data_IF_988579889238
#
_entry.id   IF_988579889238
#
_cell.length_a   1.000
_cell.length_b   1.000
_cell.length_c   1.000
_cell.angle_alpha   90.00
_cell.angle_beta   90.00
_cell.angle_gamma   90.00
#
_symmetry.space_group_name_H-M   'P 1'
#
loop_
_entity.id
_entity.type
_entity.pdbx_description
1 polymer ?
#
# COMPACT_ATOMS: atom_id res chain seq x y z
N UNK A 1 1.81 12.53 -2.52
CA UNK A 1 1.73 11.87 -3.16
C UNK A 1 2.85 10.58 -2.89
N UNK A 2 4.40 10.87 -3.64
CA UNK A 2 5.38 10.32 -3.14
C UNK A 2 6.28 9.82 -2.75
N UNK A 3 5.46 10.27 -1.06
CA UNK A 3 6.47 10.60 -0.17
C UNK A 3 7.85 10.94 -0.01
N UNK A 4 8.06 12.20 -0.62
CA UNK A 4 9.03 13.12 -0.97
C UNK A 4 8.38 14.76 -0.34
N UNK A 5 7.65 14.76 0.81
CA UNK A 5 7.49 15.64 1.05
C UNK A 5 8.17 16.49 2.42
N UNK A 6 8.81 15.42 3.23
CA UNK A 6 9.41 15.70 3.70
C UNK A 6 8.70 16.66 5.39
N UNK A 7 7.21 15.73 5.20
CA UNK A 7 6.85 16.00 6.93
C UNK A 7 6.73 14.77 7.58
N UNK A 8 7.26 15.28 8.95
CA UNK A 8 7.04 14.42 9.68
C UNK A 8 6.18 14.01 10.51
N UNK A 9 6.19 12.70 10.44
CA UNK A 9 5.14 11.48 10.85
C UNK A 9 4.50 12.04 12.15
N UNK A 10 2.90 12.13 12.01
CA UNK A 10 2.12 12.71 13.37
C UNK A 10 1.66 11.64 14.37
N UNK A 11 2.36 10.30 14.31
CA UNK A 11 2.16 9.49 15.90
C UNK A 11 3.32 9.91 16.97
N UNK A 12 2.73 9.10 17.41
CA UNK A 12 4.34 9.43 18.54
C UNK A 12 4.22 7.37 18.88
N UNK A 13 5.17 7.04 19.51
CA UNK A 13 5.62 5.44 20.34
C UNK A 13 5.70 6.02 21.66
N UNK A 14 4.68 5.19 22.59
CA UNK A 14 4.69 5.50 23.92
C UNK A 14 4.83 3.93 24.13
N UNK A 15 5.81 2.90 25.17
CA UNK A 15 5.83 1.95 25.27
C UNK A 15 6.12 0.70 24.67
N UNK A 16 6.81 1.29 23.34
CA UNK A 16 6.44 0.81 21.84
C UNK A 16 5.15 0.19 21.49
N UNK A 17 4.04 1.05 21.52
CA UNK A 17 3.11 1.30 20.95
C UNK A 17 3.13 2.38 20.20
N UNK A 18 2.34 2.81 19.27
CA UNK A 18 2.38 4.22 18.46
C UNK A 18 0.74 4.45 18.77
N UNK A 19 1.00 5.70 18.75
CA UNK A 19 -0.46 6.49 19.48
C UNK A 19 -0.89 7.66 18.22
N UNK A 20 -1.81 8.05 18.05
CA UNK A 20 -2.10 9.22 17.50
C UNK A 20 -2.99 10.61 17.63
N UNK A 21 -2.70 11.62 17.75
CA UNK A 21 -2.76 12.66 18.39
C UNK A 21 -4.72 12.47 18.17
N UNK A 22 -5.57 13.63 19.24
CA UNK A 22 -6.73 13.40 19.10
C UNK A 22 -7.68 13.71 17.76
N UNK A 23 -7.20 14.75 17.09
CA UNK A 23 -8.17 14.99 16.56
C UNK A 23 -6.81 15.57 14.88
N UNK A 24 -7.40 15.77 13.90
CA UNK A 24 -6.71 16.65 12.59
C UNK A 24 -6.44 17.90 12.76
N UNK A 25 -7.08 17.91 13.52
CA UNK A 25 -6.73 19.88 14.35
C UNK A 25 -5.71 19.80 15.00
N UNK A 26 -5.11 18.89 16.24
CA UNK A 26 -4.42 18.62 16.83
C UNK A 26 -3.14 17.99 15.83
N UNK A 27 -3.35 17.49 14.90
CA UNK A 27 -2.63 17.07 13.86
C UNK A 27 -1.77 18.28 13.22
N UNK A 28 -2.66 18.79 13.03
CA UNK A 28 -2.24 19.95 11.88
C UNK A 28 -1.38 21.34 12.88
N UNK A 29 -1.74 21.41 14.27
CA UNK A 29 -1.34 22.12 14.69
C UNK A 29 0.23 21.97 15.48
N UNK A 30 0.51 20.25 15.60
CA UNK A 30 1.51 19.96 15.70
C UNK A 30 2.37 20.11 15.07
N UNK A 31 2.09 19.81 13.66
CA UNK A 31 2.54 19.88 12.49
C UNK A 31 3.23 21.26 12.25
N UNK A 32 2.39 22.49 12.17
CA UNK A 32 3.12 23.66 12.10
C UNK A 32 4.29 24.51 12.77
N UNK A 33 4.24 23.32 14.14
CA UNK A 33 5.51 23.67 14.89
C UNK A 33 6.92 23.09 14.64
N UNK A 34 6.96 22.32 13.42
CA UNK A 34 7.96 21.58 13.19
C UNK A 34 8.53 21.19 11.89
N UNK A 35 9.80 21.65 11.89
CA UNK A 35 10.84 21.86 10.82
C UNK A 35 10.72 20.56 9.79
N UNK A 36 10.72 20.40 8.68
CA UNK A 36 10.59 19.26 7.84
C UNK A 36 11.88 18.50 8.55
N UNK A 37 11.82 16.80 8.10
CA UNK A 37 12.84 15.75 8.34
C UNK A 37 13.62 15.83 7.42
N UNK A 38 13.13 16.47 6.09
CA UNK A 38 14.47 16.65 4.96
C UNK A 38 13.82 17.23 4.00
N UNK A 39 14.77 18.53 3.20
CA UNK A 39 13.93 19.29 1.93
C UNK A 39 13.53 18.63 0.98
N UNK A 40 12.45 18.65 0.74
CA UNK A 40 11.23 18.47 -0.43
C UNK A 40 12.05 18.08 -1.51
N UNK A 41 11.43 16.94 -1.93
CA UNK A 41 12.37 16.06 -3.35
C UNK A 41 13.68 15.51 -3.20
N UNK A 42 14.34 15.71 -1.80
CA UNK A 42 15.74 15.45 -1.60
C UNK A 42 15.85 13.82 -0.95
N UNK A 43 15.06 13.34 -0.85
CA UNK A 43 14.59 11.67 -0.18
C UNK A 43 13.13 11.48 -0.09
N UNK A 44 13.34 10.22 -0.11
CA UNK A 44 11.73 9.47 -0.10
C UNK A 44 11.89 8.82 1.25
N UNK A 45 10.86 9.49 2.31
CA UNK A 45 10.09 8.77 3.52
C UNK A 45 8.60 8.59 3.66
N UNK A 46 8.51 7.10 3.41
CA UNK A 46 6.92 6.45 3.51
C UNK A 46 6.61 7.09 4.85
N UNK A 47 5.56 7.96 5.05
CA UNK A 47 4.48 8.64 5.99
C UNK A 47 3.34 8.44 5.39
N UNK A 48 2.48 8.41 6.75
CA UNK A 48 0.86 8.24 6.64
C UNK A 48 0.78 9.18 6.65
N UNK A 49 1.31 10.84 7.41
CA UNK A 49 0.53 12.33 7.20
C UNK A 49 0.59 12.43 5.89
N UNK A 50 1.30 12.12 4.90
CA UNK A 50 1.06 12.49 3.46
C UNK A 50 -0.24 12.58 3.08
N UNK A 51 -0.72 11.24 3.48
CA UNK A 51 -2.41 10.58 2.70
C UNK A 51 -3.04 11.12 3.28
N UNK A 52 -3.12 11.54 4.56
CA UNK A 52 -3.83 12.01 5.13
C UNK A 52 -3.89 13.42 5.14
N UNK A 53 -3.19 14.20 5.12
CA UNK A 53 -3.15 16.00 3.68
C UNK A 53 -3.71 15.17 2.60
N UNK A 54 -3.67 14.36 1.88
CA UNK A 54 -4.32 13.91 0.26
C UNK A 54 -5.65 13.99 1.02
N UNK A 55 -5.87 13.02 2.16
CA UNK A 55 -7.72 12.86 2.28
C UNK A 55 -8.48 14.51 2.32
N UNK A 56 -7.79 15.18 3.01
CA UNK A 56 -7.98 16.41 3.65
C UNK A 56 -8.44 17.31 2.81
N UNK A 57 -7.59 17.72 1.80
CA UNK A 57 -7.52 17.95 0.37
C UNK A 57 -8.91 18.07 -0.46
N UNK A 58 -8.74 16.43 -0.67
CA UNK A 58 -10.32 15.83 -1.48
C UNK A 58 -11.28 16.27 -0.67
N UNK A 59 -11.61 16.60 0.45
CA UNK A 59 -12.44 16.91 0.89
C UNK A 59 -13.13 18.54 0.70
N UNK A 60 -11.73 19.24 1.09
CA UNK A 60 -12.00 20.48 1.13
C UNK A 60 -12.24 20.69 -0.28
N UNK A 61 -11.65 20.14 -1.20
CA UNK A 61 -12.27 20.57 -2.80
C UNK A 61 -13.47 20.34 -3.18
N UNK A 62 -14.18 19.18 -2.62
CA UNK A 62 -15.10 18.86 -3.38
C UNK A 62 -16.22 18.74 -2.13
N UNK A 63 -16.31 19.22 -0.83
CA UNK A 63 -17.38 19.67 0.02
C UNK A 63 -17.86 18.10 0.35
N UNK A 64 -17.20 16.89 0.02
CA UNK A 64 -17.39 15.45 0.13
C UNK A 64 -16.51 15.18 1.86
N UNK A 65 -16.97 14.00 2.16
CA UNK A 65 -15.81 13.13 3.04
C UNK A 65 -15.31 12.44 2.37
N UNK A 66 -14.32 12.15 2.81
CA UNK A 66 -13.25 11.27 1.68
C UNK A 66 -13.82 9.78 2.09
N UNK A 67 -14.99 9.26 2.75
CA UNK A 67 -16.09 8.12 2.57
C UNK A 67 -16.53 8.24 1.58
N UNK A 68 -17.10 9.35 1.76
CA UNK A 68 -18.40 9.60 0.67
C UNK A 68 -17.65 9.37 -0.92
N UNK A 69 -16.58 9.83 -1.09
CA UNK A 69 -15.92 10.13 -2.26
C UNK A 69 -15.47 9.11 -2.55
N UNK A 70 -14.97 8.23 -1.57
CA UNK A 70 -14.29 6.62 -1.92
C UNK A 70 -15.68 5.51 -2.43
N UNK A 71 -16.69 5.83 -1.90
CA UNK A 71 -17.91 5.45 -1.82
C UNK A 71 -18.38 5.46 -3.59
N UNK A 72 -18.74 6.91 -4.09
CA UNK A 72 -19.44 7.37 -4.67
C UNK A 72 -18.44 7.20 -6.17
N UNK A 73 -17.28 6.59 -5.88
CA UNK A 73 -15.90 6.70 -6.91
C UNK A 73 -15.99 6.08 -7.25
N UNK A 74 -15.85 4.67 -6.21
CA UNK A 74 -15.10 3.38 -6.12
C UNK A 74 -16.41 2.34 -5.89
N UNK A 75 -16.32 2.61 -4.83
CA UNK A 75 -16.83 0.89 -4.48
C UNK A 75 -18.22 0.83 -4.81
N UNK A 76 -19.09 1.48 -4.74
CA UNK A 76 -20.59 1.76 -5.97
C UNK A 76 -20.46 1.32 -7.29
N UNK A 77 -19.77 1.88 -8.09
CA UNK A 77 -19.57 1.75 -9.55
C UNK A 77 -18.78 0.42 -9.95
N UNK A 78 -17.65 -0.07 -8.98
CA UNK A 78 -17.22 -1.18 -8.89
C UNK A 78 -17.69 -2.22 -8.27
N UNK A 79 -19.20 -2.33 -7.57
CA UNK A 79 -19.54 -3.14 -7.17
C UNK A 79 -19.24 -3.73 -5.46
N UNK A 80 -18.00 -2.94 -5.05
CA UNK A 80 -17.24 -3.74 -4.21
C UNK A 80 -18.03 -3.78 -2.70
N UNK A 81 -18.64 -4.93 -2.48
CA UNK A 81 -19.60 -4.80 -1.22
C UNK A 81 -19.00 -5.23 0.07
N UNK A 82 -17.87 -6.48 -0.09
CA UNK A 82 -17.34 -6.64 1.36
C UNK A 82 -16.01 -5.37 1.13
N UNK A 83 -16.11 -4.00 0.73
CA UNK A 83 -15.13 -2.83 1.22
C UNK A 83 -15.54 -1.89 1.74
N UNK A 84 -15.06 -1.64 3.12
CA UNK A 84 -15.73 -0.89 4.29
C UNK A 84 -14.50 0.08 4.68
N UNK A 85 -14.37 1.47 4.80
CA UNK A 85 -14.06 2.04 5.12
C UNK A 85 -14.40 2.11 6.66
N UNK A 86 -13.90 2.89 7.36
CA UNK A 86 -13.94 3.15 9.14
C UNK A 86 -15.19 2.33 9.89
N UNK A 87 -14.51 1.16 10.06
CA UNK A 87 -15.99 0.27 10.63
C UNK A 87 -15.78 0.62 11.90
N UNK A 88 -16.09 1.55 12.44
CA UNK A 88 -16.70 1.56 14.01
C UNK A 88 -17.17 0.72 14.75
N UNK A 89 -18.07 -0.15 13.80
CA UNK A 89 -18.03 -1.72 14.28
C UNK A 89 -17.61 -3.08 13.04
N UNK A 90 -16.90 -3.92 12.75
CA UNK A 90 -16.44 -4.66 12.20
C UNK A 90 -17.65 -5.38 11.71
N UNK A 91 -17.68 -5.76 10.46
CA UNK A 91 -18.82 -6.59 9.66
C UNK A 91 -18.61 -8.09 10.61
N UNK A 92 -19.76 -9.26 10.83
CA UNK A 92 -19.05 -10.39 11.33
C UNK A 92 -18.22 -11.18 11.34
N UNK A 93 -17.60 -11.33 9.72
CA UNK A 93 -17.05 -11.46 8.79
C UNK A 93 -15.39 -11.15 8.70
N UNK A 94 -15.09 -10.05 9.34
CA UNK A 94 -14.31 -9.39 9.05
C UNK A 94 -13.13 -10.75 10.02
N UNK A 95 -12.13 -11.02 9.48
CA UNK A 95 -11.12 -12.05 9.78
C UNK A 95 -9.91 -11.31 11.03
N UNK A 96 -9.70 -11.64 12.19
CA UNK A 96 -9.10 -11.08 13.04
C UNK A 96 -7.78 -11.19 12.28
N UNK A 97 -7.00 -10.10 12.86
CA UNK A 97 -5.65 -9.78 12.24
C UNK A 97 -4.32 -10.20 14.02
N UNK A 98 -3.44 -11.03 13.65
CA UNK A 98 -2.41 -10.80 14.12
C UNK A 98 -0.92 -10.43 14.15
N UNK A 99 -0.12 -9.81 14.94
CA UNK A 99 0.72 -9.20 14.57
C UNK A 99 1.94 -10.31 14.50
N UNK A 100 2.60 -9.84 13.11
CA UNK A 100 4.01 -10.16 12.54
C UNK A 100 5.11 -10.50 14.02
N UNK A 101 5.69 -11.58 13.43
CA UNK A 101 6.98 -11.80 14.47
C UNK A 101 7.01 -11.52 16.01
N UNK A 102 5.80 -12.56 16.29
CA UNK A 102 4.90 -12.26 17.88
C UNK A 102 5.70 -12.84 19.26
N UNK A 103 6.52 -13.98 18.57
CA UNK A 103 7.49 -14.88 19.11
C UNK A 103 6.79 -16.49 18.80
N UNK A 104 6.95 -17.11 20.16
CA UNK A 104 6.49 -17.91 20.04
C UNK A 104 5.04 -18.48 20.02
N UNK A 105 4.30 -17.15 20.14
CA UNK A 105 2.35 -17.35 20.42
C UNK A 105 2.12 -16.04 19.57
N UNK A 106 1.21 -16.65 19.42
CA UNK A 106 0.21 -15.88 18.08
C UNK A 106 -0.28 -14.71 18.99
N UNK A 107 -0.06 -13.67 18.69
CA UNK A 107 -0.41 -11.99 19.87
C UNK A 107 -1.81 -11.61 18.55
N UNK A 108 -3.36 -11.23 19.31
CA UNK A 108 -3.69 -10.43 18.71
C UNK A 108 -3.44 -8.97 18.01
N UNK A 109 -3.44 -8.33 16.71
CA UNK A 109 -3.19 -7.01 16.66
C UNK A 109 -4.42 -6.00 16.68
N UNK A 110 -4.13 -5.48 17.89
CA UNK A 110 -4.63 -4.52 18.68
C UNK A 110 -4.53 -2.75 18.22
N UNK A 111 -3.74 -2.92 17.26
CA UNK A 111 -3.93 -1.36 16.60
C UNK A 111 -4.70 -0.83 15.97
N UNK A 112 -5.21 0.34 16.53
CA UNK A 112 -6.59 1.13 15.66
C UNK A 112 -6.02 2.56 15.67
N UNK A 113 -6.27 2.45 14.25
CA UNK A 113 -5.79 3.92 13.29
C UNK A 113 -7.09 4.46 14.45
N UNK A 114 -6.87 6.13 14.17
CA UNK A 114 -7.67 6.91 14.79
C UNK A 114 -8.75 7.59 13.97
N UNK A 115 -9.71 7.56 13.68
CA UNK A 115 -11.28 7.61 12.80
C UNK A 115 -11.04 8.36 11.34
N UNK A 116 -10.25 9.71 12.06
CA UNK A 116 -9.67 10.85 10.63
C UNK A 116 -8.46 10.01 9.96
N UNK A 117 -8.26 9.00 10.21
CA UNK A 117 -6.84 8.71 9.12
C UNK A 117 -7.03 7.77 8.50
N UNK A 118 -8.61 7.80 7.61
CA UNK A 118 -9.33 6.99 6.64
C UNK A 118 -8.17 6.57 5.22
N UNK A 119 -8.08 8.13 5.52
CA UNK A 119 -7.21 8.26 3.58
C UNK A 119 -6.25 7.39 3.17
N UNK A 120 -5.46 6.77 4.68
CA UNK A 120 -4.12 6.37 4.80
C UNK A 120 -3.92 5.13 5.28
N UNK A 121 -5.21 4.45 5.71
CA UNK A 121 -5.67 3.10 7.12
C UNK A 121 -7.29 3.05 6.67
N UNK A 122 -7.39 1.94 7.72
CA UNK A 122 -8.56 1.46 7.95
C UNK A 122 -9.52 1.65 6.93
N UNK A 123 -9.48 0.57 5.76
CA UNK A 123 -10.22 -0.28 4.69
C UNK A 123 -9.63 -1.65 4.85
N UNK A 124 -11.06 -2.16 4.58
CA UNK A 124 -11.59 -3.68 4.83
C UNK A 124 -11.80 -4.04 3.70
N UNK A 125 -11.18 -4.76 2.88
CA UNK A 125 -11.63 -5.97 1.71
C UNK A 125 -11.81 -6.88 1.56
N UNK A 126 -12.11 -7.72 0.57
CA UNK A 126 -12.30 -9.54 0.15
C UNK A 126 -10.85 -9.53 -0.74
N UNK A 127 -10.57 -10.61 -1.25
CA UNK A 127 -9.73 -10.82 -2.51
C UNK A 127 -10.45 -10.58 -3.54
N UNK A 128 -11.86 -11.11 -3.65
CA UNK A 128 -12.45 -10.51 -4.73
C UNK A 128 -12.79 -9.18 -5.38
N UNK A 129 -12.73 -8.06 -4.02
CA UNK A 129 -12.96 -6.41 -3.77
C UNK A 129 -11.67 -6.09 -4.56
N UNK A 130 -10.84 -6.72 -3.95
CA UNK A 130 -9.83 -6.29 -4.14
C UNK A 130 -8.72 -6.74 -5.95
N UNK A 131 -9.66 -7.80 -6.38
CA UNK A 131 -9.18 -7.86 -7.69
C UNK A 131 -10.87 -7.10 -8.90
N UNK A 132 -11.30 -6.10 -8.04
CA UNK A 132 -12.45 -6.16 -9.11
C UNK A 132 -11.60 -4.22 -8.96
N UNK A 133 -11.33 -4.03 -7.85
CA UNK A 133 -10.39 -2.34 -7.92
C UNK A 133 -9.03 -2.25 -9.08
N UNK A 134 -8.89 -3.65 -8.86
CA UNK A 134 -6.95 -3.58 -9.42
C UNK A 134 -7.13 -4.08 -11.15
N UNK A 135 -7.98 -4.43 -11.47
CA UNK A 135 -8.51 -5.59 -12.62
C UNK A 135 -8.66 -3.75 -13.23
N UNK A 136 -10.22 -3.29 -12.92
CA UNK A 136 -10.53 -1.92 -13.48
C UNK A 136 -9.60 -1.01 -13.61
N UNK A 137 -8.69 -0.86 -12.36
CA UNK A 137 -7.58 0.27 -13.06
C UNK A 137 -6.73 -0.61 -13.96
N UNK A 138 -6.04 -1.73 -13.83
CA UNK A 138 -5.48 -2.10 -15.04
C UNK A 138 -6.01 -1.88 -16.19
N UNK A 139 -7.23 -2.10 -16.76
CA UNK A 139 -7.77 -1.51 -17.76
C UNK A 139 -8.62 -0.48 -18.50
N UNK A 140 -8.28 0.80 -17.37
CA UNK A 140 -8.23 1.87 -17.64
C UNK A 140 -9.38 2.66 -17.29
N UNK A 141 -10.30 1.92 -16.68
CA UNK A 141 -11.91 2.17 -16.05
C UNK A 141 -12.13 2.84 -15.50
N UNK A 142 -10.75 3.33 -14.14
CA UNK A 142 -10.65 4.26 -13.55
C UNK A 142 -9.83 5.64 -13.68
N UNK A 143 -8.81 5.14 -14.42
CA UNK A 143 -7.90 6.28 -14.81
C UNK A 143 -7.62 5.63 -15.94
N UNK A 144 -7.36 6.60 -17.22
CA UNK A 144 -7.05 6.36 -18.49
C UNK A 144 -5.47 5.44 -18.12
N UNK A 145 -4.94 4.80 -19.01
CA UNK A 145 -3.94 3.75 -18.87
C UNK A 145 -2.87 4.95 -19.36
N UNK A 146 -2.70 5.78 -20.11
CA UNK A 146 -2.05 7.12 -20.63
C UNK A 146 -1.21 7.92 -19.21
N UNK A 147 -2.44 8.51 -18.59
CA UNK A 147 -2.48 9.07 -17.49
C UNK A 147 -1.75 8.04 -16.09
N UNK A 148 -2.31 6.73 -16.26
CA UNK A 148 -1.59 5.81 -15.18
C UNK A 148 0.48 5.72 -15.75
N UNK A 149 0.13 5.53 -17.01
CA UNK A 149 1.97 5.64 -17.12
C UNK A 149 2.68 6.79 -17.13
N UNK A 150 2.10 7.83 -17.00
CA UNK A 150 2.94 9.05 -16.26
C UNK A 150 2.39 9.36 -15.25
N UNK A 151 1.65 8.84 -13.98
CA UNK A 151 1.80 8.78 -12.32
C UNK A 151 2.55 8.15 -12.17
N UNK A 152 3.01 7.02 -12.67
CA UNK A 152 3.63 5.99 -12.49
C UNK A 152 5.09 5.67 -12.81
N UNK A 153 5.40 6.92 -13.36
CA UNK A 153 6.79 6.93 -13.88
C UNK A 153 7.31 7.49 -12.24
N UNK A 154 8.87 6.84 -12.28
CA UNK A 154 9.85 7.25 -11.46
C UNK A 154 10.19 8.80 -11.43
N UNK A 155 10.12 9.42 -9.93
CA UNK A 155 10.67 10.32 -10.24
C UNK A 155 11.96 10.60 -10.07
N UNK A 156 12.96 11.59 -10.28
CA UNK A 156 14.12 11.62 -9.95
C UNK A 156 14.21 12.47 -9.12
N UNK A 157 14.77 12.34 -7.68
CA UNK A 157 15.46 13.03 -6.79
C UNK A 157 15.82 14.52 -6.95
N UNK A 158 16.26 15.44 -6.21
CA UNK A 158 17.34 15.83 -6.18
C UNK A 158 19.14 15.76 -5.77
N UNK A 159 19.11 14.57 -5.17
CA UNK A 159 20.12 13.72 -4.95
C UNK A 159 20.62 13.47 -6.21
N UNK A 160 19.77 12.90 -7.12
CA UNK A 160 20.13 11.84 -8.15
C UNK A 160 19.59 10.25 -8.15
N UNK A 161 19.18 10.06 -6.89
CA UNK A 161 18.52 8.78 -7.13
C UNK A 161 17.15 8.55 -7.96
N UNK A 162 16.44 7.44 -7.79
CA UNK A 162 15.12 7.84 -8.31
C UNK A 162 14.50 7.09 -7.20
N UNK A 163 12.98 7.76 -7.11
CA UNK A 163 12.25 7.03 -6.37
C UNK A 163 11.22 5.93 -6.71
N UNK A 164 11.68 5.09 -6.00
CA UNK A 164 10.36 3.72 -5.74
C UNK A 164 9.28 3.83 -5.24
N UNK A 165 8.58 4.80 -4.87
CA UNK A 165 7.07 5.04 -4.69
C UNK A 165 6.48 6.21 -5.63
N UNK A 166 5.44 6.02 -6.22
CA UNK A 166 4.96 6.31 -7.86
C UNK A 166 3.32 6.37 -7.26
N UNK A 167 3.13 7.75 -7.05
CA UNK A 167 1.56 8.12 -6.81
C UNK A 167 1.10 6.87 -5.93
N UNK A 168 1.05 6.20 -4.79
CA UNK A 168 0.55 5.60 -4.31
C UNK A 168 0.81 4.57 -4.28
N UNK A 169 2.03 4.36 -5.01
CA UNK A 169 2.57 2.50 -5.23
C UNK A 169 3.47 2.20 -4.84
N UNK A 170 4.32 1.60 -4.26
CA UNK A 170 5.65 1.10 -4.87
C UNK A 170 5.93 1.05 -5.70
N UNK A 171 6.78 0.73 -6.81
CA UNK A 171 7.35 0.19 -8.21
C UNK A 171 8.34 0.02 -8.48
N UNK A 172 8.23 -1.29 -9.38
CA UNK A 172 9.49 -2.11 -9.91
C UNK A 172 9.78 -1.94 -11.14
N UNK A 173 11.04 -2.23 -11.63
CA UNK A 173 10.95 -2.59 -13.22
C UNK A 173 12.09 -3.85 -13.28
N UNK A 174 11.39 -4.46 -14.12
CA UNK A 174 12.63 -6.28 -14.06
C UNK A 174 12.57 -6.20 -15.54
N UNK A 175 13.20 -6.12 -16.60
CA UNK A 175 13.30 -5.88 -17.93
C UNK A 175 12.38 -5.12 -18.74
N UNK A 176 11.52 -5.69 -19.29
CA UNK A 176 10.49 -4.64 -19.96
C UNK A 176 9.30 -4.97 -19.07
N UNK A 177 8.97 -5.27 -18.27
CA UNK A 177 7.58 -5.21 -16.79
C UNK A 177 8.17 -4.85 -16.17
N UNK A 178 7.12 -3.82 -15.63
CA UNK A 178 7.06 -2.79 -14.66
C UNK A 178 6.00 -3.22 -13.73
N UNK A 179 5.88 -3.09 -12.07
CA UNK A 179 4.83 -3.23 -11.16
C UNK A 179 4.73 -2.64 -10.36
N UNK A 180 3.44 -1.87 -9.94
CA UNK A 180 3.03 -1.43 -8.79
C UNK A 180 2.59 -2.32 -7.51
N UNK A 181 2.42 -1.49 -6.66
CA UNK A 181 1.95 -2.34 -5.27
C UNK A 181 1.93 -1.55 -4.43
N UNK A 182 1.42 -2.26 -3.05
CA UNK A 182 1.82 -1.94 -1.68
C UNK A 182 1.65 -3.20 -0.88
N UNK A 183 2.20 -2.82 0.45
CA UNK A 183 1.96 -3.65 1.73
C UNK A 183 1.04 -3.46 2.66
N UNK A 184 0.65 -3.63 3.22
CA UNK A 184 -0.30 -3.35 4.21
C UNK A 184 0.06 -3.75 5.44
N UNK A 185 1.29 -3.96 6.13
CA UNK A 185 2.06 -4.15 7.39
C UNK A 185 1.73 -5.82 7.54
N UNK A 186 2.56 -6.23 6.41
CA UNK A 186 2.90 -8.05 6.47
C UNK A 186 1.70 -8.92 6.16
N UNK A 187 0.26 -7.93 6.08
CA UNK A 187 -0.97 -8.90 6.36
C UNK A 187 -1.76 -8.60 4.82
N UNK A 188 -1.44 -7.97 4.03
CA UNK A 188 -1.63 -8.12 2.71
C UNK A 188 -0.38 -7.42 1.61
N UNK A 189 -0.81 -8.02 0.67
CA UNK A 189 0.26 -7.33 -0.59
C UNK A 189 -0.51 -7.56 -1.85
N UNK A 190 -0.78 -6.17 -2.57
CA UNK A 190 -1.35 -6.24 -3.94
C UNK A 190 0.23 -5.68 -4.70
N UNK A 191 -0.30 -6.37 -6.23
CA UNK A 191 0.79 -6.11 -6.81
C UNK A 191 0.07 -6.13 -8.08
N UNK A 192 0.54 -5.33 -9.52
CA UNK A 192 0.06 -5.65 -10.98
C UNK A 192 1.10 -5.47 -11.48
N UNK A 193 1.45 -6.13 -12.24
CA UNK A 193 2.57 -6.24 -13.05
C UNK A 193 1.93 -5.86 -14.39
N UNK A 194 2.70 -5.15 -15.51
CA UNK A 194 2.41 -4.62 -16.83
C UNK A 194 3.75 -4.42 -17.57
N UNK A 195 3.64 -5.17 -19.16
CA UNK A 195 4.78 -4.69 -19.94
C UNK A 195 4.52 -3.16 -20.47
N UNK A 196 5.72 -2.98 -20.85
CA UNK A 196 5.85 -1.56 -21.33
C UNK A 196 5.04 -0.75 -22.07
N UNK A 197 3.84 -2.08 -23.08
CA UNK A 197 2.97 -0.88 -23.78
C UNK A 197 1.49 -1.00 -22.91
N UNK A 198 1.78 -1.69 -21.85
CA UNK A 198 0.76 -2.13 -20.75
C UNK A 198 -0.01 -2.47 -21.71
N UNK A 199 0.17 -3.48 -22.78
CA UNK A 199 -0.99 -4.51 -23.16
C UNK A 199 -1.37 -5.42 -22.82
N UNK A 200 -0.27 -6.32 -21.53
CA UNK A 200 -0.81 -6.95 -21.09
C UNK A 200 -0.23 -7.06 -19.23
N UNK A 201 -0.94 -7.33 -18.92
CA UNK A 201 -1.13 -7.42 -16.96
C UNK A 201 -1.47 -8.63 -16.32
N UNK A 202 -0.96 -8.73 -15.51
CA UNK A 202 -1.20 -9.85 -14.19
C UNK A 202 -1.43 -8.94 -13.24
N UNK A 203 -2.30 -9.34 -12.11
CA UNK A 203 -2.67 -9.55 -10.68
C UNK A 203 -2.40 -9.87 -9.85
N UNK A 204 -1.59 -9.63 -8.64
CA UNK A 204 -1.24 -10.92 -7.65
C UNK A 204 -1.80 -10.14 -6.28
N UNK A 205 -2.89 -10.49 -5.65
CA UNK A 205 -3.00 -10.73 -4.53
C UNK A 205 -3.01 -11.70 -3.36
N UNK A 206 -2.37 -11.27 -2.11
CA UNK A 206 -1.93 -12.41 -1.09
C UNK A 206 -2.15 -11.38 0.25
N UNK A 207 -3.58 -11.99 0.96
CA UNK A 207 -4.05 -11.88 1.66
C UNK A 207 -3.39 -12.82 2.83
N UNK A 208 -2.74 -12.66 4.25
CA UNK A 208 -3.04 -13.65 5.50
C UNK A 208 -3.53 -12.59 6.55
N UNK A 209 -3.77 -13.30 8.07
CA UNK A 209 -4.15 -12.41 8.59
C UNK A 209 -2.75 -12.93 10.07
N UNK A 210 -1.58 -12.68 9.51
CA UNK A 210 -0.79 -12.80 10.52
C UNK A 210 0.19 -14.35 10.13
N UNK A 211 1.38 -13.93 10.31
CA UNK A 211 2.01 -15.35 10.63
C UNK A 211 3.04 -15.08 11.89
N UNK A 212 3.48 -16.49 12.43
CA UNK A 212 3.98 -16.07 13.89
C UNK A 212 5.74 -15.83 13.22
N UNK A 213 6.32 -15.93 12.27
CA UNK A 213 8.07 -16.07 11.50
C UNK A 213 8.07 -14.49 10.57
N UNK A 214 7.16 -13.69 10.61
CA UNK A 214 6.79 -12.61 10.20
C UNK A 214 7.52 -12.81 8.37
N UNK A 215 6.93 -14.05 7.99
CA UNK A 215 7.51 -13.94 6.17
C UNK A 215 6.75 -13.01 5.38
N UNK A 216 7.56 -12.42 5.10
CA UNK A 216 7.29 -11.15 3.90
C UNK A 216 6.72 -11.62 2.55
N UNK A 217 5.49 -11.42 2.46
CA UNK A 217 5.01 -11.57 1.17
C UNK A 217 5.88 -10.93 -0.26
N UNK A 218 6.75 -10.23 -0.14
CA UNK A 218 7.76 -9.87 -1.17
C UNK A 218 8.44 -11.08 -1.61
N UNK A 219 8.89 -11.72 -0.80
CA UNK A 219 9.91 -13.05 -1.60
C UNK A 219 8.33 -14.10 -2.23
N UNK A 220 7.48 -14.22 -1.97
CA UNK A 220 6.69 -15.06 -2.38
C UNK A 220 6.01 -14.38 -3.18
N UNK A 221 5.43 -13.17 -3.31
CA UNK A 221 4.86 -12.78 -4.84
C UNK A 221 5.92 -12.45 -5.60
N UNK A 222 7.31 -12.04 -5.76
CA UNK A 222 8.30 -11.77 -6.17
C UNK A 222 8.63 -13.46 -6.86
N UNK A 223 8.42 -14.12 -6.41
CA UNK A 223 8.91 -15.93 -6.93
C UNK A 223 7.87 -16.19 -7.93
N UNK A 224 6.25 -15.67 -7.59
CA UNK A 224 5.48 -16.01 -8.05
C UNK A 224 6.10 -15.05 -10.13
N UNK A 225 6.06 -14.04 -9.87
CA UNK A 225 6.63 -12.95 -10.99
C UNK A 225 7.85 -13.83 -11.95
N UNK A 226 8.45 -14.34 -10.94
CA UNK A 226 9.73 -15.32 -11.64
C UNK A 226 9.02 -16.11 -13.19
N UNK A 227 7.80 -17.14 -12.06
CA UNK A 227 7.04 -17.87 -13.29
C UNK A 227 6.47 -17.36 -14.53
N UNK A 228 5.96 -16.06 -14.97
CA UNK A 228 5.36 -15.54 -15.77
C UNK A 228 6.40 -14.71 -16.56
N UNK A 229 7.07 -13.83 -15.74
CA UNK A 229 7.67 -13.19 -16.58
C UNK A 229 9.32 -13.96 -17.32
N UNK A 230 8.63 -14.44 -18.44
CA UNK A 230 9.49 -14.97 -19.31
C UNK A 230 10.78 -14.07 -19.89
N UNK A 231 11.57 -14.36 -19.28
CA UNK A 231 13.15 -13.47 -19.88
C UNK A 231 13.80 -15.31 -20.45
N UNK A 232 14.30 -15.40 -21.67
CA UNK A 232 15.28 -16.66 -21.63
C UNK A 232 15.77 -16.82 -21.33
N UNK A 233 16.61 -15.32 -20.79
CA UNK A 233 17.50 -15.78 -19.51
C UNK A 233 17.50 -16.15 -18.13
N UNK A 234 15.82 -16.23 -17.56
CA UNK A 234 15.73 -16.98 -16.07
C UNK A 234 15.69 -18.51 -16.05
N UNK A 235 16.14 -19.39 -16.61
CA UNK A 235 16.14 -20.58 -16.10
C UNK A 235 17.77 -20.81 -15.40
N UNK A 236 17.00 -19.93 -14.37
CA UNK A 236 18.30 -20.51 -13.43
C UNK A 236 17.75 -21.59 -12.45
N UNK A 237 18.44 -22.77 -12.93
CA UNK A 237 18.12 -24.05 -11.95
C UNK A 237 18.26 -23.82 -10.52
N UNK A 238 17.04 -23.70 -9.76
CA UNK A 238 16.57 -24.35 -8.43
C UNK A 238 17.14 -25.83 -8.70
N UNK A 239 18.28 -25.46 -7.73
CA UNK A 239 19.26 -27.13 -7.53
C UNK A 239 18.63 -27.05 -6.04
N UNK A 240 17.79 -28.00 -6.37
CA UNK A 240 17.50 -28.24 -4.89
C UNK A 240 18.04 -29.75 -4.07
N UNK A 241 19.63 -29.43 -3.62
CA UNK A 241 19.90 -30.32 -2.89
C UNK A 241 20.12 -30.70 -1.70
N UNK A 242 19.13 -31.76 -0.87
CA UNK A 242 19.06 -32.25 0.32
C UNK A 242 20.30 -32.79 0.43
N UNK A 243 21.67 -32.24 1.08
CA UNK A 243 22.18 -32.74 2.11
C UNK A 243 21.83 -33.47 3.32
N UNK A 244 21.18 -34.82 2.93
CA UNK A 244 21.52 -35.52 4.60
C UNK A 244 22.91 -36.01 5.01
N UNK A 245 23.37 -35.24 6.01
CA UNK A 245 24.61 -35.78 6.62
C UNK A 245 24.77 -36.82 7.38
N UNK A 246 24.88 -37.95 7.66
CA UNK A 246 25.10 -38.85 8.48
C UNK A 246 25.20 -38.67 9.90
#
# INVERSE_FOLDING_TARGET
>A
MNHTSGIPEYFLVINQQVSAPQSFEHVIKALGEKEPVFEFNTQVQYTQINYLLIGALLESVTGQSYESLVQERLLTPLMMSNTYLKAVQLPRDVVPSYLPNSGDKIKPNKYVFPSYGTAHTGVYSSAYDLNLFLSSLMEGKLVDKAILIKLWRPQKLLNGQTNFFVSGWDYEKEGDWHSVGHDGGALLRVSAFFNAEFSDYKIVIYLTNGNLDGVWSRSLVKSLQQYWITNPFSRLLVWAGLYESF
#
